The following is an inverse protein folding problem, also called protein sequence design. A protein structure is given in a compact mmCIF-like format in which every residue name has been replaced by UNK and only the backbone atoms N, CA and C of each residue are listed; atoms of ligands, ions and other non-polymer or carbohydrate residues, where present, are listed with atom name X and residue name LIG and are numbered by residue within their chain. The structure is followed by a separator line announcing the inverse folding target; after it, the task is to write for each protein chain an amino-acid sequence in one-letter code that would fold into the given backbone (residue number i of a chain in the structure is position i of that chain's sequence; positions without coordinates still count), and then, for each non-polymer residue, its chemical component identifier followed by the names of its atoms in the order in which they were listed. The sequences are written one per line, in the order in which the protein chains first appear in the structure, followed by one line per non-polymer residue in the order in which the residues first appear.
data_IF_226840817836
#
_entry.id   IF_226840817836
#
_cell.length_a   1.000
_cell.length_b   1.000
_cell.length_c   1.000
_cell.angle_alpha   90.00
_cell.angle_beta   90.00
_cell.angle_gamma   90.00
#
_symmetry.space_group_name_H-M   'P 1'
#
loop_
_entity.id
_entity.type
_entity.pdbx_description
1 polymer ?
#
# COMPACT_ATOMS: atom_id res chain seq x y z
N UNK A 1 39.46 -9.45 -12.34
CA UNK A 1 39.55 -8.53 -11.11
C UNK A 1 38.18 -7.66 -10.80
N UNK A 2 38.54 -6.48 -11.39
CA UNK A 2 37.35 -5.49 -12.08
C UNK A 2 35.83 -5.50 -11.82
N UNK A 3 35.69 -6.74 -12.97
CA UNK A 3 34.33 -7.08 -12.87
C UNK A 3 33.56 -7.57 -12.06
N UNK A 4 34.15 -8.88 -11.04
CA UNK A 4 33.78 -9.44 -9.79
C UNK A 4 33.63 -8.46 -8.93
N UNK A 5 33.68 -7.60 -8.19
CA UNK A 5 34.02 -6.60 -7.19
C UNK A 5 32.07 -5.18 -8.03
N UNK A 6 32.34 -5.29 -9.39
CA UNK A 6 31.02 -4.78 -9.73
C UNK A 6 30.03 -5.57 -9.74
N UNK A 7 30.03 -6.77 -10.34
CA UNK A 7 29.31 -7.94 -10.27
C UNK A 7 28.41 -8.51 -8.66
N UNK A 8 29.58 -8.00 -7.68
CA UNK A 8 29.13 -8.15 -5.98
C UNK A 8 28.55 -7.19 -5.49
N UNK A 9 28.70 -5.87 -6.07
CA UNK A 9 27.63 -4.62 -5.30
C UNK A 9 26.32 -4.39 -6.36
N UNK A 10 26.55 -4.84 -7.82
CA UNK A 10 25.40 -5.19 -8.53
C UNK A 10 24.46 -6.00 -7.60
N UNK A 11 25.09 -7.30 -7.40
CA UNK A 11 24.38 -8.51 -6.55
C UNK A 11 23.63 -7.95 -5.55
N UNK A 12 24.04 -7.11 -4.67
CA UNK A 12 24.03 -6.66 -3.14
C UNK A 12 23.07 -5.70 -3.71
N UNK A 13 23.18 -4.78 -4.37
CA UNK A 13 22.13 -4.09 -4.63
C UNK A 13 20.83 -4.68 -5.07
N UNK A 14 20.51 -5.41 -6.35
CA UNK A 14 19.44 -6.29 -6.58
C UNK A 14 19.16 -6.98 -5.23
N UNK A 15 19.75 -7.61 -4.71
CA UNK A 15 19.15 -8.91 -3.12
C UNK A 15 18.45 -7.32 -2.32
N UNK A 16 19.09 -6.06 -1.96
CA UNK A 16 18.28 -5.28 -1.13
C UNK A 16 16.44 -4.66 -1.93
N UNK A 17 16.96 -4.36 -3.39
CA UNK A 17 15.78 -4.06 -4.11
C UNK A 17 14.99 -5.18 -3.61
N UNK A 18 15.37 -5.97 -3.98
CA UNK A 18 13.93 -7.37 -4.07
C UNK A 18 13.64 -7.63 -2.75
N UNK A 19 14.49 -7.70 -1.77
CA UNK A 19 13.64 -8.02 -0.07
C UNK A 19 12.95 -6.70 0.26
N UNK A 20 13.17 -5.64 -0.30
CA UNK A 20 12.20 -4.32 -0.42
C UNK A 20 10.92 -4.25 -0.50
N UNK A 21 11.18 -4.99 -1.94
CA UNK A 21 9.71 -5.19 -2.47
C UNK A 21 8.92 -6.25 -1.65
N UNK A 22 9.79 -7.61 -1.63
CA UNK A 22 8.90 -8.61 -0.58
C UNK A 22 8.38 -8.20 0.35
N UNK A 23 9.03 -7.61 1.08
CA UNK A 23 8.81 -7.35 2.45
C UNK A 23 7.60 -6.35 2.49
N UNK A 24 7.30 -5.34 1.63
CA UNK A 24 6.50 -4.31 1.57
C UNK A 24 5.15 -5.21 0.77
N UNK A 25 5.11 -6.22 0.04
CA UNK A 25 3.95 -7.24 -0.38
C UNK A 25 4.01 -8.19 0.98
N UNK A 26 4.79 -8.29 1.77
CA UNK A 26 4.21 -9.56 2.77
C UNK A 26 3.60 -8.77 4.03
N UNK A 27 3.39 -7.15 4.21
CA UNK A 27 3.11 -6.13 5.14
C UNK A 27 1.40 -5.76 4.22
N UNK A 28 1.44 -5.58 3.48
CA UNK A 28 -0.10 -5.31 2.94
C UNK A 28 -0.72 -6.66 2.42
N UNK A 29 0.10 -7.53 1.88
CA UNK A 29 -0.97 -9.05 1.97
C UNK A 29 -1.03 -10.06 3.37
N UNK A 30 -0.60 -9.12 4.31
CA UNK A 30 -0.38 -9.61 5.72
C UNK A 30 -1.31 -8.80 6.32
N UNK A 31 -1.52 -7.90 6.40
CA UNK A 31 -2.44 -6.81 6.62
C UNK A 31 -3.76 -7.02 6.47
N UNK A 32 -4.17 -7.28 4.99
CA UNK A 32 -5.22 -7.86 4.65
C UNK A 32 -5.43 -9.25 4.73
N UNK A 33 -5.00 -10.42 4.88
CA UNK A 33 -4.53 -11.45 5.33
C UNK A 33 -5.10 -11.59 6.90
N UNK A 34 -4.81 -10.90 7.69
CA UNK A 34 -5.63 -10.45 9.40
C UNK A 34 -6.42 -10.39 9.41
N UNK A 35 -7.18 -9.07 8.48
CA UNK A 35 -8.13 -9.22 8.23
C UNK A 35 -9.59 -9.68 8.02
N UNK A 36 -8.61 -10.51 7.10
CA UNK A 36 -9.75 -11.45 6.30
C UNK A 36 -10.08 -12.83 7.33
N UNK A 37 -9.31 -12.81 8.30
CA UNK A 37 -9.02 -14.28 9.25
C UNK A 37 -9.58 -13.71 10.06
N UNK A 38 -9.91 -12.25 10.50
CA UNK A 38 -10.72 -11.75 12.01
C UNK A 38 -12.32 -11.68 11.30
N UNK A 39 -12.69 -11.43 10.25
CA UNK A 39 -13.78 -11.32 9.83
C UNK A 39 -14.26 -12.69 9.47
N UNK A 40 -13.68 -13.32 9.27
CA UNK A 40 -14.15 -15.24 8.55
C UNK A 40 -14.82 -14.80 7.18
N UNK A 41 -13.48 -13.25 6.39
CA UNK A 41 -13.80 -13.42 5.32
C UNK A 41 -15.45 -12.36 5.06
N UNK A 42 -15.86 -11.56 6.19
CA UNK A 42 -17.54 -10.79 5.43
C UNK A 42 -16.81 -9.44 5.26
N UNK A 43 -15.77 -9.04 5.32
CA UNK A 43 -14.93 -7.69 5.64
C UNK A 43 -14.11 -7.22 3.91
N UNK A 44 -13.26 -7.96 4.03
CA UNK A 44 -12.55 -8.30 3.03
C UNK A 44 -12.62 -9.46 2.23
N UNK A 45 -12.41 -9.46 0.62
CA UNK A 45 -12.75 -10.81 0.09
C UNK A 45 -11.13 -11.16 0.00
N UNK A 46 -11.09 -13.00 -0.74
CA UNK A 46 -9.55 -12.87 -1.17
C UNK A 46 -8.97 -12.09 -2.09
N UNK A 47 -9.38 -11.40 -2.89
CA UNK A 47 -9.24 -10.31 -4.27
C UNK A 47 -8.45 -9.57 -3.21
N UNK A 48 -8.84 -8.90 -2.42
CA UNK A 48 -7.97 -7.87 -1.72
C UNK A 48 -7.06 -7.99 -1.20
N UNK A 49 -6.19 -9.23 -0.89
CA UNK A 49 -5.44 -10.25 -0.40
C UNK A 49 -4.51 -10.33 -1.61
N UNK A 50 -5.16 -10.54 -2.44
CA UNK A 50 -3.72 -11.00 -3.84
C UNK A 50 -3.48 -9.48 -4.41
N UNK A 51 -4.40 -8.30 -4.52
CA UNK A 51 -3.91 -6.85 -4.98
C UNK A 51 -3.23 -6.30 -3.87
N UNK A 52 -3.22 -6.72 -2.60
CA UNK A 52 -2.63 -6.13 -1.89
C UNK A 52 -0.54 -6.76 -1.81
N UNK A 53 -0.97 -7.98 -2.14
CA UNK A 53 0.42 -8.47 -2.41
C UNK A 53 1.38 -7.94 -3.89
N UNK A 54 0.10 -7.66 -4.97
CA UNK A 54 0.42 -6.71 -5.48
C UNK A 54 0.84 -5.74 -5.56
N UNK A 55 0.10 -4.82 -5.23
CA UNK A 55 0.79 -3.71 -4.99
C UNK A 55 2.09 -3.01 -3.83
N UNK A 56 1.72 -4.07 -3.19
CA UNK A 56 3.13 -4.14 -2.25
C UNK A 56 4.37 -4.31 -2.83
N UNK A 57 4.45 -5.17 -3.70
CA UNK A 57 5.53 -5.84 -4.68
C UNK A 57 5.55 -4.64 -5.79
N UNK A 58 4.78 -3.85 -6.21
CA UNK A 58 4.89 -2.90 -7.24
C UNK A 58 5.40 -1.63 -6.42
N UNK A 59 5.00 -1.31 -5.14
CA UNK A 59 5.23 -0.21 -4.60
C UNK A 59 6.34 0.07 -3.99
N UNK A 60 6.81 -1.25 -2.78
CA UNK A 60 8.04 -1.34 -2.08
C UNK A 60 8.07 -0.52 -1.07
N UNK A 61 8.70 -0.73 -0.11
CA UNK A 61 8.63 -0.37 1.52
C UNK A 61 9.39 1.86 1.37
N UNK A 62 8.65 2.38 1.56
CA UNK A 62 7.69 3.00 2.43
C UNK A 62 6.66 3.11 1.63
N UNK A 63 6.56 3.20 0.43
CA UNK A 63 5.16 3.67 -0.36
C UNK A 63 4.16 2.91 -0.51
N UNK A 64 3.93 1.81 -0.19
CA UNK A 64 2.79 1.16 0.32
C UNK A 64 2.03 1.26 1.29
N UNK A 65 3.06 2.27 2.17
CA UNK A 65 1.92 2.55 3.09
C UNK A 65 0.69 3.91 2.87
N UNK A 66 1.50 4.81 2.08
CA UNK A 66 0.67 6.03 1.59
C UNK A 66 -0.15 5.58 0.76
N UNK A 67 0.08 4.52 -0.38
CA UNK A 67 -0.93 3.50 -1.01
C UNK A 67 -2.23 3.23 0.23
N UNK A 68 -2.20 2.32 1.11
CA UNK A 68 -3.08 2.19 1.89
C UNK A 68 -4.05 3.35 2.45
N UNK A 69 -3.11 4.05 3.17
CA UNK A 69 -3.56 5.34 3.96
C UNK A 69 -4.91 5.99 2.67
N UNK A 70 -4.50 6.44 1.74
CA UNK A 70 -4.92 7.22 0.87
C UNK A 70 -6.49 6.25 0.32
N UNK A 71 -6.03 4.67 0.37
CA UNK A 71 -7.03 4.34 -0.23
C UNK A 71 -8.55 3.56 1.29
N UNK A 72 -8.03 4.04 2.50
CA UNK A 72 -8.58 3.96 3.69
C UNK A 72 -9.09 5.53 3.87
N UNK A 73 -8.86 6.83 3.78
CA UNK A 73 -9.28 7.52 3.46
C UNK A 73 -10.27 7.71 2.67
N UNK A 74 -10.17 7.71 1.38
CA UNK A 74 -11.08 7.48 0.22
C UNK A 74 -12.34 6.85 0.69
N UNK A 75 -12.31 5.40 0.57
CA UNK A 75 -13.22 4.80 0.97
C UNK A 75 -14.43 5.00 2.06
N UNK A 76 -13.48 5.95 3.35
CA UNK A 76 -13.72 6.37 4.12
C UNK A 76 -15.22 7.25 3.67
N UNK A 77 -14.36 8.47 3.10
CA UNK A 77 -14.94 9.55 2.81
C UNK A 77 -16.25 9.07 2.17
N UNK A 78 -16.18 8.31 0.82
CA UNK A 78 -17.29 7.89 0.33
C UNK A 78 -18.13 6.81 0.99
N UNK A 79 -17.81 6.05 1.47
CA UNK A 79 -18.46 4.93 2.77
C UNK A 79 -19.04 6.11 3.99
N UNK A 80 -18.84 6.79 3.88
CA UNK A 80 -19.74 7.70 5.01
C UNK A 80 -20.63 8.53 4.38
N UNK A 81 -20.21 9.48 2.93
CA UNK A 81 -20.88 10.12 2.40
C UNK A 81 -22.02 8.86 1.62
N UNK A 82 -22.29 8.09 1.17
CA UNK A 82 -23.52 6.84 1.30
C UNK A 82 -24.51 7.03 2.36
N UNK A 83 -23.61 6.94 3.54
CA UNK A 83 -24.55 6.27 4.75
C UNK A 83 -25.33 7.89 5.07
N UNK A 84 -24.50 9.14 5.42
CA UNK A 84 -25.46 10.10 5.11
C UNK A 84 -26.43 10.06 4.27
N UNK A 85 -26.00 9.82 2.90
CA UNK A 85 -27.34 9.93 1.60
C UNK A 85 -28.45 8.84 2.07
N UNK A 86 -28.29 8.12 3.37
CA UNK A 86 -29.45 6.81 3.28
C UNK A 86 -29.01 5.64 2.15
N UNK A 87 -28.14 6.10 1.26
CA UNK A 87 -28.11 5.09 0.03
C UNK A 87 -27.05 3.72 0.15
N UNK A 88 -26.83 3.32 1.57
CA UNK A 88 -25.64 2.35 2.22
C UNK A 88 -26.04 2.34 3.57
N UNK A 89 -25.98 1.02 4.23
CA UNK A 89 -25.52 0.79 5.41
C UNK A 89 -24.44 0.73 6.03
N UNK A 90 -24.21 1.20 7.46
CA UNK A 90 -22.99 -0.03 7.70
C UNK A 90 -22.52 -1.07 7.49
N UNK A 91 -23.73 -2.44 6.88
CA UNK A 91 -23.37 -3.59 6.85
C UNK A 91 -23.30 -3.17 5.44
N UNK A 92 -23.35 -2.27 4.48
CA UNK A 92 -22.95 -2.59 2.96
C UNK A 92 -21.77 -2.77 2.62
N UNK A 93 -21.47 -3.57 1.89
CA UNK A 93 -20.02 -4.00 1.21
C UNK A 93 -19.41 -2.89 0.89
N UNK A 94 -18.50 -2.31 0.98
CA UNK A 94 -17.67 -1.43 -0.09
C UNK A 94 -16.61 -1.85 -0.51
N UNK A 95 -16.21 -1.79 -2.36
CA UNK A 95 -15.53 -2.41 -2.61
C UNK A 95 -14.01 -2.03 -2.27
N UNK A 96 -13.36 -2.32 -1.16
CA UNK A 96 -11.94 -1.98 -0.64
C UNK A 96 -10.86 -2.00 -1.74
N UNK A 97 -10.94 -3.42 -2.80
CA UNK A 97 -10.37 -3.12 -4.16
C UNK A 97 -10.01 -1.77 -4.98
N UNK A 98 -11.13 -1.03 -5.14
CA UNK A 98 -11.37 0.09 -5.97
C UNK A 98 -10.96 1.45 -5.92
N UNK A 99 -10.50 1.52 -4.21
CA UNK A 99 -9.94 2.35 -3.73
C UNK A 99 -8.58 1.98 -3.06
N UNK A 100 -8.32 1.16 -3.00
CA UNK A 100 -7.09 0.37 -3.51
C UNK A 100 -6.31 0.50 -4.57
N UNK A 101 -6.97 0.18 -5.62
CA UNK A 101 -6.25 0.80 -6.87
C UNK A 101 -5.98 1.94 -7.20
N UNK A 102 -6.73 2.87 -6.50
CA UNK A 102 -7.02 4.47 -6.89
C UNK A 102 -5.64 4.73 -5.62
N UNK A 103 -5.35 4.24 -4.35
CA UNK A 103 -3.97 5.00 -3.88
C UNK A 103 -3.18 4.82 -3.82
N UNK A 104 -2.77 3.32 -4.73
CA UNK A 104 -1.71 2.68 -5.35
C UNK A 104 -1.20 3.48 -6.23
N UNK A 105 -2.63 4.21 -7.57
CA UNK A 105 -2.05 5.10 -8.31
C UNK A 105 -1.54 6.43 -7.71
N UNK A 106 -2.02 6.88 -7.10
CA UNK A 106 -1.69 8.00 -6.13
C UNK A 106 -0.35 8.15 -5.69
N UNK A 107 -0.11 6.73 -4.99
CA UNK A 107 1.27 6.50 -4.39
C UNK A 107 2.92 6.30 -5.69
N UNK A 108 1.98 5.36 -6.38
CA UNK A 108 3.14 5.48 -7.80
C UNK A 108 3.81 7.04 -8.08
N UNK A 109 2.56 8.22 -8.05
CA UNK A 109 2.79 9.37 -8.44
C UNK A 109 3.72 10.34 -7.79
N UNK A 110 3.11 10.07 -6.42
CA UNK A 110 3.75 10.81 -4.83
C UNK A 110 3.64 10.80 -3.82
N UNK A 111 4.21 9.68 -4.04
CA UNK A 111 4.22 8.81 -2.29
C UNK A 111 5.80 9.64 -1.67
N UNK A 112 6.55 9.77 -2.29
CA UNK A 112 8.05 9.90 -2.24
C UNK A 112 8.19 11.25 -1.66
N UNK A 113 7.08 12.45 -2.35
CA UNK A 113 6.62 13.54 -1.82
C UNK A 113 5.85 13.87 -0.39
N UNK A 114 5.17 12.88 -0.45
CA UNK A 114 4.16 13.03 0.54
C UNK A 114 5.02 12.30 1.56
N UNK A 115 5.88 11.22 1.89
CA UNK A 115 7.20 10.74 2.92
C UNK A 115 7.64 11.98 3.02
N UNK A 116 8.06 12.91 2.48
CA UNK A 116 9.49 13.83 2.47
C UNK A 116 8.63 15.15 3.33
N UNK A 117 7.34 15.19 3.17
CA UNK A 117 6.89 16.43 3.52
C UNK A 117 5.84 15.96 5.06
N UNK A 118 5.47 14.45 4.88
CA UNK A 118 5.20 14.11 6.35
C UNK A 118 6.96 13.62 7.80
N UNK A 119 7.63 13.42 7.22
CA UNK A 119 8.74 13.33 7.82
C UNK A 119 9.42 15.35 7.96
N UNK A 120 9.10 15.93 7.65
CA UNK A 120 9.55 17.23 7.58
C UNK A 120 10.84 17.51 7.41
N UNK A 121 11.10 16.83 6.39
CA UNK A 121 12.57 16.75 6.12
C UNK A 121 12.98 18.08 5.24
N UNK A 122 12.29 18.66 4.56
CA UNK A 122 12.08 19.95 4.22
C UNK A 122 12.49 21.25 4.96
N UNK A 123 11.92 20.88 6.57
CA UNK A 123 11.94 22.05 7.27
C UNK A 123 13.32 22.06 8.17
N UNK A 124 13.91 21.20 7.80
CA UNK A 124 15.64 21.51 8.72
C UNK A 124 16.58 21.99 7.78
N UNK A 125 16.65 22.83 6.08
CA UNK A 125 17.14 22.65 5.85
C UNK A 125 16.42 23.76 4.88
N UNK A 126 17.40 25.59 4.89
CA UNK A 126 18.45 25.88 3.88
C UNK A 126 18.63 25.10 2.72
#
# INVERSE_FOLDING_TARGET
LPAMVVALIFNIFLYNIFINYLLAALIAGGFFFLQFIISKGKWIGGGDIRLGLLIGLMLGWPNILVALIISYILGSIIGLGLIIAKRATMKSPVPLGTFLSIGAFVSLLWADKIIEWYLNINLYGF
#
